data_IF_427123848467
#
_entry.id   IF_427123848467
#
_cell.length_a   1.000
_cell.length_b   1.000
_cell.length_c   1.000
_cell.angle_alpha   90.00
_cell.angle_beta   90.00
_cell.angle_gamma   90.00
#
_symmetry.space_group_name_H-M   'P 1'
#
loop_
_entity.id
_entity.type
_entity.pdbx_description
1 polymer ?
#
# COMPACT_ATOMS: atom_id res chain seq x y z
N UNK A 1 -18.77 35.43 12.79
CA UNK A 1 -17.90 34.54 13.03
C UNK A 1 -17.92 33.56 11.90
N UNK A 2 -17.08 33.91 10.85
CA UNK A 2 -17.02 32.98 10.10
C UNK A 2 -16.15 31.57 10.34
N UNK A 3 -16.97 30.59 9.94
CA UNK A 3 -16.21 29.36 9.96
C UNK A 3 -15.56 28.52 8.97
N UNK A 4 -14.42 28.55 9.29
CA UNK A 4 -13.39 28.54 8.17
C UNK A 4 -13.51 26.81 7.60
N UNK A 5 -14.23 26.34 6.65
CA UNK A 5 -14.18 25.19 6.23
C UNK A 5 -12.85 24.60 6.04
N UNK A 6 -11.87 24.10 6.56
CA UNK A 6 -11.10 23.19 6.56
C UNK A 6 -11.31 21.98 5.49
N UNK A 7 -11.23 21.63 4.11
CA UNK A 7 -11.56 20.56 3.37
C UNK A 7 -10.05 19.60 3.56
N UNK A 8 -10.03 18.41 4.27
CA UNK A 8 -9.23 17.32 4.31
C UNK A 8 -9.58 16.73 2.80
N UNK A 9 -9.26 17.00 1.76
CA UNK A 9 -8.63 16.34 0.71
C UNK A 9 -7.40 15.85 1.07
N UNK A 10 -7.85 13.84 1.32
CA UNK A 10 -6.93 13.35 1.26
C UNK A 10 -6.06 12.44 -0.30
N UNK A 11 -4.80 13.87 -0.38
CA UNK A 11 -4.21 13.76 -1.95
C UNK A 11 -3.21 12.51 -1.77
N UNK A 12 -3.19 11.43 -2.03
CA UNK A 12 -1.83 10.82 -2.42
C UNK A 12 -0.73 11.19 -2.91
N UNK A 13 -0.16 12.26 -1.99
CA UNK A 13 1.12 12.58 -2.10
C UNK A 13 1.77 12.41 -0.87
N UNK A 14 2.39 11.79 -0.87
CA UNK A 14 3.34 11.54 0.17
C UNK A 14 3.80 13.07 0.61
N UNK A 15 3.47 13.21 2.38
CA UNK A 15 3.32 14.13 3.04
C UNK A 15 4.31 15.40 2.77
N UNK A 16 3.93 16.10 1.61
CA UNK A 16 4.74 17.43 0.98
C UNK A 16 3.57 18.48 1.35
N UNK A 17 3.71 18.99 2.85
CA UNK A 17 3.52 20.47 3.14
C UNK A 17 3.26 20.93 1.92
N UNK A 18 2.07 21.36 1.51
CA UNK A 18 1.08 22.60 0.73
C UNK A 18 1.58 23.94 1.13
N UNK A 19 2.76 24.53 1.24
CA UNK A 19 2.74 25.85 1.22
C UNK A 19 2.45 26.33 -0.31
N UNK A 20 1.21 26.98 -0.28
CA UNK A 20 1.23 27.49 -1.72
C UNK A 20 1.82 28.65 -1.79
N UNK A 21 2.72 28.08 -2.81
CA UNK A 21 3.70 28.42 -3.43
C UNK A 21 3.34 29.15 -4.76
N UNK A 22 3.34 30.41 -5.33
CA UNK A 22 3.30 30.15 -6.92
C UNK A 22 3.55 29.51 -7.81
N UNK A 23 3.11 29.35 -8.94
CA UNK A 23 2.75 28.39 -9.42
C UNK A 23 3.73 28.16 -10.95
N UNK A 24 5.52 28.07 -10.28
CA UNK A 24 6.21 27.66 -10.94
C UNK A 24 6.28 26.29 -12.07
N UNK A 25 6.25 25.75 -13.17
CA UNK A 25 6.28 25.03 -13.66
C UNK A 25 7.69 24.62 -13.01
N UNK A 26 7.58 23.34 -12.81
CA UNK A 26 9.19 22.64 -12.57
C UNK A 26 9.25 21.21 -11.75
N UNK A 27 10.25 20.70 -12.23
CA UNK A 27 10.81 19.49 -11.26
C UNK A 27 10.92 19.84 -9.95
N UNK A 28 10.32 18.83 -8.95
CA UNK A 28 10.76 18.79 -7.67
C UNK A 28 10.93 17.26 -7.42
N UNK A 29 12.09 16.36 -6.32
CA UNK A 29 12.31 15.80 -5.73
C UNK A 29 11.95 15.68 -4.45
N UNK A 30 11.44 14.69 -4.04
CA UNK A 30 11.39 14.22 -2.13
C UNK A 30 11.41 12.79 -1.96
N UNK A 31 11.71 12.28 -0.96
CA UNK A 31 11.89 10.65 -0.71
C UNK A 31 11.73 10.64 0.79
N UNK A 32 11.83 9.13 1.08
CA UNK A 32 12.10 8.28 2.27
C UNK A 32 13.38 7.39 2.23
N UNK A 33 14.13 7.47 2.71
CA UNK A 33 14.99 6.49 3.35
C UNK A 33 15.32 6.10 4.40
N UNK A 34 15.03 4.26 4.67
CA UNK A 34 14.36 3.80 5.86
C UNK A 34 15.82 2.26 5.73
N UNK A 35 15.74 2.25 6.97
CA UNK A 35 17.17 1.36 7.45
C UNK A 35 16.14 0.57 7.98
N UNK A 36 16.47 -0.64 8.18
CA UNK A 36 15.85 -2.01 8.99
C UNK A 36 17.05 -2.36 9.88
N UNK A 37 16.87 -2.89 10.84
CA UNK A 37 17.80 -4.27 11.21
C UNK A 37 16.87 -5.05 12.23
N UNK A 38 16.62 -6.01 11.86
CA UNK A 38 15.74 -7.16 12.15
C UNK A 38 16.50 -8.17 13.01
N UNK A 39 15.37 -9.16 14.38
CA UNK A 39 15.40 -10.05 14.81
C UNK A 39 14.23 -11.22 14.46
N UNK A 40 14.65 -11.79 13.85
CA UNK A 40 13.35 -12.42 13.29
C UNK A 40 13.80 -14.09 13.62
N UNK A 41 12.94 -15.83 13.96
CA UNK A 41 13.00 -16.42 14.40
C UNK A 41 12.60 -17.32 12.33
N UNK A 42 11.77 -16.78 11.85
CA UNK A 42 11.70 -16.97 10.45
C UNK A 42 13.49 -16.95 9.76
N UNK A 43 14.15 -16.49 9.62
CA UNK A 43 15.36 -16.26 9.70
C UNK A 43 16.34 -17.05 9.78
N UNK A 44 16.45 -17.46 11.05
CA UNK A 44 17.10 -18.48 11.26
C UNK A 44 16.62 -20.15 10.38
N UNK A 45 15.26 -20.15 10.05
CA UNK A 45 14.74 -21.38 9.54
C UNK A 45 15.05 -20.98 7.85
N UNK A 46 15.43 -19.70 7.35
CA UNK A 46 15.71 -19.79 6.13
C UNK A 46 16.84 -20.87 5.33
N UNK A 47 16.68 -21.33 4.23
CA UNK A 47 17.95 -22.16 4.01
C UNK A 47 19.63 -22.07 3.62
N UNK A 48 19.30 -20.56 3.57
CA UNK A 48 20.94 -20.08 3.35
C UNK A 48 21.61 -19.76 4.23
N UNK A 49 21.23 -19.22 5.40
CA UNK A 49 22.64 -18.70 6.19
C UNK A 49 22.28 -18.80 7.92
N UNK A 50 20.79 -19.16 7.96
CA UNK A 50 20.51 -19.49 9.48
C UNK A 50 20.48 -19.24 10.49
N UNK A 51 21.32 -17.56 10.12
CA UNK A 51 20.98 -16.52 10.80
C UNK A 51 19.95 -15.82 11.21
N UNK A 52 19.41 -15.61 12.80
CA UNK A 52 18.20 -14.52 12.67
C UNK A 52 18.07 -13.05 12.75
N UNK A 53 19.32 -12.69 12.52
CA UNK A 53 19.62 -11.14 12.22
C UNK A 53 19.80 -10.80 10.87
N UNK A 54 19.03 -9.98 9.90
CA UNK A 54 19.01 -9.25 9.08
C UNK A 54 19.35 -7.84 9.04
N UNK A 55 19.89 -7.16 8.38
CA UNK A 55 19.68 -6.02 8.38
C UNK A 55 19.71 -5.53 6.31
N UNK A 56 18.84 -4.31 6.29
CA UNK A 56 18.02 -3.81 5.11
C UNK A 56 18.07 -2.44 4.98
N UNK A 57 17.75 -2.36 3.49
CA UNK A 57 17.67 -0.21 3.16
C UNK A 57 16.72 -0.56 2.73
N UNK A 58 15.63 0.42 2.19
CA UNK A 58 14.87 1.03 1.73
C UNK A 58 14.88 2.17 1.15
N UNK A 59 15.04 2.87 -0.19
CA UNK A 59 14.60 4.40 -0.47
C UNK A 59 13.61 4.15 -1.33
N UNK A 60 12.38 5.39 -1.34
CA UNK A 60 11.44 5.79 -2.40
C UNK A 60 11.97 6.75 -2.48
N UNK A 61 11.77 7.02 -3.67
CA UNK A 61 11.82 8.54 -4.45
C UNK A 61 10.69 8.65 -5.30
N UNK A 62 10.20 10.38 -4.66
CA UNK A 62 8.83 11.08 -5.58
C UNK A 62 9.50 12.11 -6.81
N UNK A 63 9.99 11.87 -7.90
CA UNK A 63 10.02 13.22 -8.56
C UNK A 63 8.72 13.64 -9.14
N UNK A 64 8.48 14.83 -9.25
CA UNK A 64 7.09 15.25 -9.56
C UNK A 64 7.36 16.64 -10.28
N UNK A 65 6.64 16.58 -11.43
CA UNK A 65 6.85 17.68 -12.14
C UNK A 65 5.79 18.47 -13.01
N UNK A 66 5.44 19.50 -12.11
CA UNK A 66 4.46 20.33 -12.92
C UNK A 66 4.60 20.92 -14.33
N UNK A 67 3.93 20.63 -15.03
CA UNK A 67 3.54 21.10 -16.49
C UNK A 67 2.98 22.33 -16.25
N UNK A 68 1.79 22.41 -15.95
CA UNK A 68 1.28 23.36 -15.58
C UNK A 68 -0.17 23.71 -14.17
N UNK A 69 -1.17 24.28 -13.87
CA UNK A 69 -1.99 24.33 -12.87
C UNK A 69 -2.66 23.08 -12.72
N UNK A 70 -3.24 22.28 -13.78
CA UNK A 70 -3.76 20.81 -13.83
C UNK A 70 -3.25 19.67 -14.28
N UNK A 71 -1.85 20.08 -14.75
CA UNK A 71 -1.11 18.88 -15.38
C UNK A 71 0.04 19.06 -14.81
N UNK A 72 0.17 17.39 -13.80
CA UNK A 72 1.22 17.05 -13.73
C UNK A 72 1.79 15.56 -14.05
N UNK A 73 3.20 15.46 -13.51
CA UNK A 73 4.09 13.74 -14.62
C UNK A 73 4.21 13.65 -12.74
N UNK A 74 4.05 12.73 -11.96
CA UNK A 74 4.71 12.05 -10.85
C UNK A 74 5.14 10.61 -11.13
N UNK A 75 6.36 9.99 -10.26
CA UNK A 75 6.47 8.96 -9.71
C UNK A 75 7.38 8.50 -9.03
N UNK A 76 6.93 7.35 -8.41
CA UNK A 76 7.53 6.70 -6.90
C UNK A 76 8.15 5.58 -7.67
N UNK A 77 9.52 5.19 -7.52
CA UNK A 77 10.51 4.97 -7.74
C UNK A 77 11.17 4.15 -6.24
N UNK A 78 10.79 3.02 -6.04
CA UNK A 78 11.45 2.11 -4.85
C UNK A 78 12.65 1.27 -5.23
N UNK A 79 13.99 1.58 -4.64
CA UNK A 79 14.80 0.70 -4.61
C UNK A 79 15.19 -0.13 -3.16
N UNK A 80 14.95 -1.16 -2.84
CA UNK A 80 14.75 -2.04 -1.39
C UNK A 80 16.08 -3.34 -1.66
N UNK A 81 16.74 -3.64 -0.30
CA UNK A 81 17.49 -4.66 -0.38
C UNK A 81 16.07 -6.16 0.00
N UNK A 82 17.20 -7.09 -0.13
CA UNK A 82 15.69 -7.98 0.23
C UNK A 82 17.17 -9.00 1.51
N UNK A 83 16.44 -9.60 2.45
CA UNK A 83 14.80 -9.47 2.92
C UNK A 83 14.92 -7.98 3.83
N UNK A 84 13.63 -7.25 3.45
CA UNK A 84 13.36 -5.93 3.66
C UNK A 84 11.79 -6.02 5.03
N UNK A 85 11.12 -6.20 3.92
CA UNK A 85 9.43 -6.98 3.91
C UNK A 85 10.12 -8.30 5.27
N UNK A 86 8.66 -8.39 6.24
CA UNK A 86 8.60 -9.52 6.92
C UNK A 86 8.33 -11.12 6.24
N UNK A 87 7.24 -10.47 5.10
CA UNK A 87 7.29 -11.57 4.27
C UNK A 87 8.25 -12.32 3.77
N UNK A 88 9.38 -11.66 3.33
CA UNK A 88 10.51 -12.15 2.44
C UNK A 88 11.75 -13.00 3.38
N UNK A 89 11.45 -12.28 4.93
CA UNK A 89 12.40 -13.34 5.56
C UNK A 89 12.10 -14.87 6.22
N UNK A 90 11.04 -15.56 5.40
CA UNK A 90 11.06 -17.07 4.44
C UNK A 90 11.49 -17.25 3.60
N UNK A 91 12.02 -16.48 2.46
CA UNK A 91 11.86 -16.54 0.84
C UNK A 91 13.46 -16.71 0.71
N UNK A 92 14.30 -17.48 -0.25
CA UNK A 92 15.36 -17.31 -0.49
C UNK A 92 15.56 -16.09 -1.44
N UNK A 93 15.17 -14.58 -1.77
CA UNK A 93 15.46 -13.76 -2.34
C UNK A 93 16.39 -12.89 -1.37
N UNK A 94 17.27 -12.53 -2.11
CA UNK A 94 18.94 -11.78 -1.93
C UNK A 94 18.94 -10.79 -2.88
N UNK A 95 19.53 -9.69 -2.25
CA UNK A 95 20.31 -8.80 -3.49
C UNK A 95 19.43 -7.38 -3.33
N UNK A 96 19.36 -6.91 -4.19
CA UNK A 96 19.11 -5.45 -4.10
C UNK A 96 17.68 -5.48 -5.51
N UNK A 97 16.51 -4.75 -5.01
CA UNK A 97 15.00 -4.58 -6.54
C UNK A 97 15.02 -3.20 -6.42
N UNK A 98 14.72 -3.26 -7.43
CA UNK A 98 14.06 -1.54 -7.84
C UNK A 98 12.57 -1.84 -8.74
N UNK A 99 11.58 -0.86 -8.16
CA UNK A 99 10.38 -1.40 -8.64
C UNK A 99 9.91 0.37 -9.05
N UNK A 100 9.45 0.16 -10.15
CA UNK A 100 8.45 1.70 -10.25
C UNK A 100 7.34 1.29 -9.71
N UNK A 101 6.69 2.10 -8.40
CA UNK A 101 5.65 1.74 -7.70
C UNK A 101 4.05 2.56 -8.60
N UNK A 102 4.88 3.50 -9.22
CA UNK A 102 3.87 4.34 -10.13
C UNK A 102 4.64 5.24 -11.03
N UNK A 103 4.54 5.67 -12.16
CA UNK A 103 4.53 6.93 -13.17
C UNK A 103 3.58 7.11 -13.92
N UNK A 104 2.84 8.03 -13.58
CA UNK A 104 2.10 8.66 -14.29
C UNK A 104 1.92 9.92 -14.57
N UNK A 105 1.05 10.40 -15.52
CA UNK A 105 0.30 11.82 -16.07
C UNK A 105 -1.04 12.06 -15.69
N UNK A 106 -0.79 13.10 -14.64
CA UNK A 106 -2.05 13.07 -14.13
C UNK A 106 -2.65 15.24 -14.27
N UNK A 107 -4.11 14.81 -14.62
CA UNK A 107 -4.58 15.56 -15.07
C UNK A 107 -5.27 16.26 -13.56
N UNK A 108 -5.39 17.67 -13.03
CA UNK A 108 -6.41 18.01 -11.86
C UNK A 108 -7.53 18.91 -11.83
N UNK A 109 -8.39 19.33 -11.25
CA UNK A 109 -9.24 20.50 -11.78
C UNK A 109 -10.01 20.33 -10.13
N UNK A 110 -10.07 21.55 -9.57
CA UNK A 110 -10.68 21.67 -8.20
C UNK A 110 -11.87 22.64 -8.50
N UNK A 111 -13.13 22.97 -7.45
CA UNK A 111 -14.12 23.49 -7.55
C UNK A 111 -14.28 23.71 -5.94
N UNK A 112 -15.61 24.61 -6.22
CA UNK A 112 -16.46 24.58 -5.01
C UNK A 112 -17.04 23.25 -4.20
N UNK A 113 -16.67 22.64 -3.12
CA UNK A 113 -17.58 21.25 -3.06
C UNK A 113 -16.97 19.84 -3.47
N UNK A 114 -15.89 20.33 -4.31
CA UNK A 114 -15.31 18.97 -5.65
C UNK A 114 -13.72 19.13 -5.82
N UNK A 115 -13.16 17.56 -6.48
CA UNK A 115 -12.39 17.89 -7.28
C UNK A 115 -12.38 16.12 -7.84
N UNK A 116 -11.55 16.79 -9.16
CA UNK A 116 -11.49 15.36 -10.00
C UNK A 116 -10.29 15.56 -10.46
N UNK A 117 -9.52 14.24 -10.35
CA UNK A 117 -8.15 13.75 -11.13
C UNK A 117 -7.94 12.53 -11.57
N UNK A 118 -7.41 12.90 -12.71
CA UNK A 118 -7.11 11.42 -13.84
C UNK A 118 -6.34 11.52 -13.80
N UNK A 119 -5.65 9.88 -14.24
CA UNK A 119 -4.23 9.75 -14.09
C UNK A 119 -3.83 8.45 -14.91
N UNK A 120 -3.06 8.61 -15.80
CA UNK A 120 -2.62 7.62 -16.57
C UNK A 120 -1.50 7.33 -16.74
N UNK A 121 -1.06 6.11 -16.87
CA UNK A 121 0.19 4.88 -16.77
C UNK A 121 0.29 4.20 -15.65
N UNK A 122 1.39 4.02 -14.97
CA UNK A 122 1.54 3.11 -14.24
C UNK A 122 0.83 3.86 -12.58
N UNK A 123 0.27 2.51 -12.03
CA UNK A 123 -0.94 3.30 -10.74
C UNK A 123 -0.30 2.24 -9.78
N UNK A 124 -0.53 2.81 -8.67
CA UNK A 124 -1.35 1.70 -7.20
C UNK A 124 -2.44 1.36 -7.65
N UNK A 125 -2.73 0.05 -7.11
CA UNK A 125 -4.39 -0.32 -7.18
C UNK A 125 -5.32 0.83 -6.37
N UNK A 126 -6.43 0.21 -6.86
CA UNK A 126 -7.26 1.61 -6.37
C UNK A 126 -8.48 0.74 -5.80
N UNK A 127 -7.69 -0.60 -5.22
CA UNK A 127 -8.80 -1.26 -4.53
C UNK A 127 -8.05 -1.51 -2.89
N UNK A 128 -8.86 -0.98 -2.07
CA UNK A 128 -8.01 -1.02 -0.05
C UNK A 128 -7.96 0.02 0.14
N UNK A 129 -7.37 0.27 1.18
CA UNK A 129 -7.22 1.64 1.80
C UNK A 129 -5.41 1.54 1.92
N UNK A 130 -5.23 0.81 2.78
CA UNK A 130 -3.60 0.53 2.79
C UNK A 130 -2.48 1.49 1.99
N UNK A 131 -2.37 0.58 0.65
CA UNK A 131 -1.50 1.52 0.12
C UNK A 131 -1.05 3.28 -0.40
N UNK A 132 -1.76 3.55 0.01
CA UNK A 132 -1.65 5.18 0.48
C UNK A 132 -1.01 5.72 1.96
N UNK A 133 -0.80 4.52 2.51
CA UNK A 133 0.65 4.72 3.37
C UNK A 133 1.36 3.22 3.47
N UNK A 134 1.64 3.14 2.27
CA UNK A 134 2.65 1.84 1.97
C UNK A 134 3.99 2.71 2.62
N UNK A 135 4.22 4.02 2.36
CA UNK A 135 5.54 4.83 2.46
C UNK A 135 5.96 4.74 4.08
N UNK A 136 7.01 4.61 4.60
CA UNK A 136 7.72 4.60 5.74
C UNK A 136 7.44 5.28 6.72
N UNK A 137 7.61 6.48 5.95
CA UNK A 137 7.08 7.77 7.02
C UNK A 137 5.63 8.19 7.34
N UNK A 138 5.09 7.16 6.61
CA UNK A 138 3.36 7.51 6.88
C UNK A 138 2.90 6.12 7.69
N UNK A 139 3.46 4.81 7.00
CA UNK A 139 2.80 3.79 7.95
C UNK A 139 3.25 3.94 9.71
N UNK A 140 2.76 3.64 10.66
CA UNK A 140 2.78 3.76 12.32
C UNK A 140 3.81 2.73 12.54
N UNK A 141 3.54 1.26 11.56
CA UNK A 141 4.52 0.40 12.25
C UNK A 141 5.38 0.35 10.95
N UNK A 142 6.24 -0.94 11.61
CA UNK A 142 7.24 -1.43 10.57
C UNK A 142 6.82 -1.93 9.36
N UNK A 143 6.43 -3.36 9.30
CA UNK A 143 5.71 -3.86 8.31
C UNK A 143 4.34 -3.37 7.56
N UNK A 144 3.77 -3.72 6.68
CA UNK A 144 3.05 -3.88 5.69
C UNK A 144 1.68 -4.89 6.47
N UNK A 145 0.57 -4.69 6.56
CA UNK A 145 -0.39 -5.13 6.77
C UNK A 145 -0.50 -7.06 6.88
N UNK A 146 -0.99 -8.03 6.98
CA UNK A 146 -0.85 -9.16 6.13
C UNK A 146 -1.93 -9.25 4.95
N UNK A 147 -2.51 -8.74 4.91
CA UNK A 147 -3.23 -8.47 3.86
C UNK A 147 -2.61 -7.96 2.38
N UNK A 148 -1.75 -7.33 2.44
CA UNK A 148 -0.88 -6.44 1.58
C UNK A 148 0.57 -6.97 1.46
N UNK A 149 0.59 -8.25 1.66
CA UNK A 149 2.43 -8.92 1.22
C UNK A 149 2.70 -10.07 1.59
N UNK A 150 1.86 -10.99 2.06
CA UNK A 150 1.65 -12.28 2.19
C UNK A 150 1.05 -13.08 1.18
N UNK A 151 1.59 -14.68 0.95
CA UNK A 151 1.38 -15.67 -0.01
C UNK A 151 0.36 -15.81 -0.89
N UNK A 152 -0.83 -14.91 -0.53
CA UNK A 152 -2.16 -14.94 -1.11
C UNK A 152 -2.62 -13.34 -1.47
N UNK A 153 -1.72 -12.61 -2.31
CA UNK A 153 -2.27 -11.55 -2.60
C UNK A 153 -3.29 -11.39 -3.39
N UNK A 154 -4.08 -10.47 -2.67
CA UNK A 154 -5.13 -10.36 -3.26
C UNK A 154 -5.40 -9.13 -4.87
N UNK A 155 -6.21 -8.38 -5.19
CA UNK A 155 -5.67 -7.62 -6.33
C UNK A 155 -4.80 -6.18 -5.83
N UNK A 156 -4.71 -6.30 -4.65
CA UNK A 156 -4.34 -4.50 -4.11
C UNK A 156 -2.45 -4.64 -4.33
N UNK A 157 -1.99 -3.83 -5.46
CA UNK A 157 -0.60 -3.96 -5.25
C UNK A 157 -0.54 -2.40 -6.52
N UNK A 158 0.77 -2.13 -6.40
CA UNK A 158 1.55 -1.28 -7.08
C UNK A 158 1.96 -1.50 -8.10
N UNK A 159 2.86 -0.31 -9.41
CA UNK A 159 2.81 -0.75 -10.68
C UNK A 159 1.89 -1.14 -11.95
N UNK A 160 0.71 -0.75 -11.88
CA UNK A 160 -0.23 -1.27 -12.64
C UNK A 160 -0.29 -0.24 -14.14
N UNK A 161 -0.28 -0.99 -14.64
CA UNK A 161 -0.50 0.43 -16.28
C UNK A 161 -2.25 0.41 -16.46
N UNK A 162 -2.38 1.53 -16.53
CA UNK A 162 -3.72 1.85 -17.26
C UNK A 162 -4.46 3.29 -17.11
N UNK A 163 -5.76 3.35 -16.46
CA UNK A 163 -5.79 4.89 -16.31
C UNK A 163 -7.44 4.65 -14.76
N UNK A 164 -6.72 5.71 -14.71
CA UNK A 164 -7.43 5.66 -13.04
C UNK A 164 -8.62 7.65 -13.03
N UNK A 165 -9.66 6.97 -12.49
CA UNK A 165 -10.43 9.05 -12.31
C UNK A 165 -10.19 8.78 -10.49
N UNK A 166 -10.53 9.89 -10.00
CA UNK A 166 -10.46 10.01 -8.60
C UNK A 166 -11.35 11.41 -8.60
N UNK A 167 -12.40 10.96 -8.09
CA UNK A 167 -13.53 12.22 -7.72
C UNK A 167 -14.29 12.49 -6.22
N UNK A 168 -13.63 13.49 -6.10
CA UNK A 168 -14.35 13.88 -4.60
C UNK A 168 -15.35 15.03 -4.79
N UNK A 169 -16.89 14.80 -3.92
CA UNK A 169 -17.67 15.36 -4.24
C UNK A 169 -18.61 15.51 -2.43
N UNK A 170 -18.52 16.69 -2.22
CA UNK A 170 -19.08 17.66 -0.56
C UNK A 170 -17.97 15.87 0.35
N UNK A 171 -19.14 15.27 0.93
CA UNK A 171 -19.01 14.05 1.64
C UNK A 171 -18.24 12.92 1.29
N UNK A 172 -18.37 13.09 -0.27
CA UNK A 172 -17.64 10.98 -0.82
C UNK A 172 -16.43 11.37 -1.79
N UNK A 173 -15.67 10.37 -1.76
CA UNK A 173 -14.85 10.11 -2.46
C UNK A 173 -14.97 8.91 -3.01
N UNK A 174 -14.53 9.09 -4.65
CA UNK A 174 -14.87 7.80 -4.99
C UNK A 174 -13.74 7.69 -6.02
N UNK A 175 -13.46 6.42 -6.70
CA UNK A 175 -12.53 6.16 -7.81
C UNK A 175 -12.58 4.99 -8.50
N UNK A 176 -11.94 4.82 -9.62
CA UNK A 176 -12.70 4.04 -10.85
C UNK A 176 -11.38 4.05 -11.48
N UNK A 177 -10.57 2.50 -11.56
CA UNK A 177 -9.74 2.50 -12.16
C UNK A 177 -9.65 1.47 -13.55
N UNK A 178 -9.25 1.36 -14.17
CA UNK A 178 -8.95 -0.08 -15.38
C UNK A 178 -7.38 -0.02 -15.82
N UNK A 179 -7.16 -1.08 -15.41
CA UNK A 179 -5.67 -1.34 -15.60
C UNK A 179 -5.56 -2.69 -16.97
N UNK A 180 -4.67 -2.61 -17.16
CA UNK A 180 -4.01 -3.55 -18.46
C UNK A 180 -3.17 -4.12 -17.79
N UNK A 181 -3.39 -4.94 -16.38
CA UNK A 181 -2.00 -5.80 -15.66
C UNK A 181 -2.68 -6.31 -14.15
N UNK A 182 -2.57 -7.38 -14.07
CA UNK A 182 -3.29 -7.58 -12.41
C UNK A 182 -2.18 -7.36 -11.78
N UNK A 183 -2.41 -7.77 -10.17
CA UNK A 183 -1.60 -7.75 -8.99
C UNK A 183 -0.19 -9.29 -9.68
N UNK A 184 -1.52 -10.34 -9.77
CA UNK A 184 -0.59 -11.55 -10.21
C UNK A 184 0.58 -11.19 -11.30
N UNK A 185 0.10 -10.61 -12.62
CA UNK A 185 0.76 -10.24 -13.63
C UNK A 185 1.08 -9.01 -13.72
N UNK A 186 1.95 -8.32 -12.87
CA UNK A 186 2.42 -6.69 -13.68
C UNK A 186 3.04 -7.03 -15.17
N UNK A 187 2.14 -5.99 -16.26
CA UNK A 187 2.72 -6.33 -17.04
C UNK A 187 3.20 -4.68 -17.76
N UNK A 188 4.00 -4.59 -18.17
CA UNK A 188 4.33 -2.94 -18.86
C UNK A 188 3.27 -2.40 -19.93
N UNK A 189 3.28 -1.46 -19.59
CA UNK A 189 2.28 -0.60 -20.56
C UNK A 189 2.03 -0.99 -21.81
N UNK A 190 3.50 -1.23 -22.07
CA UNK A 190 3.74 -1.30 -23.69
C UNK A 190 3.64 -2.85 -24.32
N UNK A 191 3.32 -3.74 -23.01
CA UNK A 191 3.21 -5.60 -23.87
C UNK A 191 1.19 -5.74 -24.02
N UNK A 192 1.41 -6.35 -25.07
CA UNK A 192 -0.16 -6.71 -25.68
C UNK A 192 -0.90 -7.29 -24.61
N UNK A 193 -1.06 -7.39 -23.91
CA UNK A 193 -2.27 -8.11 -22.73
C UNK A 193 -3.85 -7.49 -23.00
N UNK A 194 -3.89 -8.98 -22.60
CA UNK A 194 -5.24 -9.01 -23.44
C UNK A 194 -6.26 -9.12 -22.19
N UNK A 195 -5.75 -8.59 -20.51
CA UNK A 195 -6.12 -8.60 -19.27
C UNK A 195 -6.68 -7.07 -19.07
N UNK A 196 -7.87 -6.79 -18.63
CA UNK A 196 -8.77 -5.89 -18.70
C UNK A 196 -8.99 -5.61 -16.85
N UNK A 197 -8.13 -4.82 -15.85
CA UNK A 197 -9.11 -5.21 -14.42
C UNK A 197 -9.39 -4.07 -14.44
N UNK A 198 -10.90 -4.43 -13.68
CA UNK A 198 -11.76 -3.32 -13.25
C UNK A 198 -11.74 -3.15 -11.71
N UNK A 199 -11.28 -1.84 -10.81
CA UNK A 199 -11.64 -1.40 -9.83
C UNK A 199 -12.37 -0.22 -9.29
N UNK A 200 -13.09 -0.57 -8.72
CA UNK A 200 -14.16 0.67 -8.07
C UNK A 200 -14.01 0.99 -6.73
N UNK A 201 -14.06 1.90 -6.04
CA UNK A 201 -14.09 2.30 -4.50
C UNK A 201 -15.10 3.73 -4.45
N UNK A 202 -15.75 3.85 -3.29
CA UNK A 202 -16.58 4.53 -2.85
C UNK A 202 -16.05 4.75 -1.12
N UNK A 203 -15.86 6.41 -0.88
CA UNK A 203 -15.67 6.59 0.54
C UNK A 203 -16.97 7.36 0.89
N UNK A 204 -17.23 7.54 2.20
CA UNK A 204 -18.02 8.72 2.72
C UNK A 204 -17.78 9.23 4.34
N UNK A 205 -17.37 10.40 4.08
CA UNK A 205 -17.23 11.15 5.39
C UNK A 205 -18.44 11.59 6.12
N UNK A 206 -18.13 10.59 7.45
CA UNK A 206 -19.67 11.04 8.09
C UNK A 206 -19.76 12.33 9.17
N UNK A 207 -18.22 12.11 9.50
CA UNK A 207 -18.08 13.50 10.41
C UNK A 207 -16.61 13.73 10.00
N UNK A 208 -15.85 14.65 10.40
CA UNK A 208 -14.56 15.33 10.58
C UNK A 208 -13.85 14.44 11.39
N UNK A 209 -12.56 13.13 10.74
CA UNK A 209 -12.05 12.67 11.49
C UNK A 209 -12.63 10.92 11.01
N UNK A 210 -13.91 10.58 10.73
CA UNK A 210 -15.08 9.68 11.03
C UNK A 210 -14.98 9.29 9.20
N UNK A 211 -14.50 7.92 8.65
CA UNK A 211 -14.64 7.90 7.11
C UNK A 211 -15.14 6.62 6.99
N UNK A 212 -15.76 5.83 6.34
CA UNK A 212 -16.01 4.54 5.82
C UNK A 212 -15.78 4.59 4.44
N UNK A 213 -15.24 3.38 3.66
CA UNK A 213 -15.41 3.37 2.32
C UNK A 213 -15.71 2.00 2.23
N UNK A 214 -15.89 1.51 0.40
CA UNK A 214 -16.08 0.23 0.29
C UNK A 214 -15.50 0.09 -0.89
N UNK A 215 -14.58 -1.03 -1.60
CA UNK A 215 -14.05 -1.31 -3.29
C UNK A 215 -14.71 -2.76 -3.39
N UNK A 216 -14.29 -2.72 -4.95
CA UNK A 216 -14.61 -3.96 -5.39
C UNK A 216 -13.81 -4.01 -6.56
N UNK A 217 -13.18 -5.15 -6.98
CA UNK A 217 -12.24 -5.48 -7.94
C UNK A 217 -12.95 -6.55 -8.65
N UNK A 218 -12.70 -6.75 -10.14
CA UNK A 218 -12.94 -7.89 -10.90
C UNK A 218 -12.16 -8.02 -12.50
N UNK A 219 -11.57 -9.31 -12.20
CA UNK A 219 -9.90 -9.27 -13.81
C UNK A 219 -9.56 -10.46 -13.31
N UNK A 220 -8.56 -10.83 -14.06
CA UNK A 220 -7.38 -12.32 -14.10
C UNK A 220 -6.58 -12.08 -12.80
N UNK A 221 -6.76 -12.95 -12.25
CA UNK A 221 -5.85 -13.68 -11.28
C UNK A 221 -4.72 -14.10 -11.57
N UNK A 222 -4.30 -15.19 -12.70
CA UNK A 222 -3.13 -16.13 -13.05
C UNK A 222 -2.35 -14.85 -14.00
N UNK A 223 -1.38 -15.28 -13.73
CA UNK A 223 -0.17 -14.86 -15.03
C UNK A 223 -0.72 -15.57 -16.26
N UNK A 224 -0.93 -15.08 -17.16
CA UNK A 224 -0.98 -15.65 -18.61
C UNK A 224 0.15 -16.41 -18.78
N UNK A 225 1.18 -16.69 -18.23
CA UNK A 225 2.32 -17.78 -18.41
C UNK A 225 1.93 -19.33 -17.60
N UNK A 226 1.25 -19.00 -16.75
CA UNK A 226 1.00 -19.97 -15.89
C UNK A 226 -0.59 -21.02 -16.65
N UNK A 227 -0.84 -20.94 -17.64
CA UNK A 227 -1.74 -21.59 -18.18
C UNK A 227 -1.65 -22.95 -18.33
N UNK A 228 0.01 -23.29 -18.09
CA UNK A 228 0.62 -24.21 -18.33
C UNK A 228 0.61 -25.65 -17.21
N UNK A 229 0.51 -25.06 -16.02
CA UNK A 229 0.28 -25.64 -14.49
C UNK A 229 -1.35 -26.38 -14.28
N UNK A 230 -2.14 -25.49 -15.15
CA UNK A 230 -3.30 -25.37 -15.04
C UNK A 230 -4.38 -25.76 -16.28
N UNK A 231 -3.60 -26.87 -17.00
CA UNK A 231 -4.69 -27.05 -18.10
C UNK A 231 -6.11 -27.26 -17.88
N UNK A 232 -7.04 -26.60 -18.08
CA UNK A 232 -8.32 -26.63 -18.10
C UNK A 232 -9.30 -26.23 -16.75
N UNK A 233 -8.42 -26.05 -15.50
CA UNK A 233 -8.93 -25.47 -14.34
C UNK A 233 -8.73 -24.28 -13.86
N UNK A 234 -8.08 -23.22 -14.96
CA UNK A 234 -7.66 -21.70 -14.91
C UNK A 234 -7.40 -21.14 -15.87
N UNK A 235 -8.52 -20.78 -16.79
CA UNK A 235 -8.00 -19.95 -18.04
C UNK A 235 -8.29 -18.25 -17.49
N UNK A 236 -7.33 -17.84 -17.64
CA UNK A 236 -7.54 -16.37 -16.98
C UNK A 236 -8.20 -15.07 -17.99
N UNK A 237 -8.31 -15.53 -19.26
CA UNK A 237 -9.46 -14.80 -19.95
C UNK A 237 -10.40 -15.10 -19.05
N UNK A 238 -11.45 -16.17 -18.74
CA UNK A 238 -12.56 -16.56 -18.64
C UNK A 238 -12.86 -16.64 -17.38
N UNK A 239 -11.94 -16.69 -16.27
CA UNK A 239 -12.10 -17.08 -15.01
C UNK A 239 -11.20 -15.77 -14.40
N UNK A 240 -12.41 -14.92 -13.60
CA UNK A 240 -11.60 -13.83 -13.65
C UNK A 240 -11.74 -14.13 -11.48
N UNK A 241 -10.74 -13.53 -11.21
CA UNK A 241 -10.78 -13.57 -10.09
C UNK A 241 -12.15 -12.08 -9.56
N UNK A 242 -12.92 -11.86 -8.61
CA UNK A 242 -13.55 -10.98 -7.82
C UNK A 242 -13.12 -10.37 -6.20
N UNK A 243 -12.99 -9.20 -6.03
CA UNK A 243 -13.25 -9.07 -4.46
C UNK A 243 -13.79 -7.79 -4.26
N UNK A 244 -14.13 -7.70 -3.21
CA UNK A 244 -14.90 -6.64 -2.59
C UNK A 244 -14.10 -6.40 -1.03
N UNK A 245 -13.99 -5.04 -0.89
CA UNK A 245 -13.40 -4.75 0.86
C UNK A 245 -14.49 -3.50 1.21
N UNK A 246 -13.93 -3.73 2.64
CA UNK A 246 -14.59 -2.36 3.01
C UNK A 246 -13.46 -1.58 4.09
N UNK A 247 -13.88 -0.41 4.13
CA UNK A 247 -11.99 0.45 5.18
C UNK A 247 -12.81 1.22 6.12
N UNK A 248 -12.34 1.62 6.55
CA UNK A 248 -12.57 2.70 7.70
C UNK A 248 -11.81 3.63 8.71
N UNK A 249 -11.81 4.78 8.49
CA UNK A 249 -10.83 5.40 9.53
C UNK A 249 -11.33 6.25 10.49
N UNK A 250 -10.83 6.63 11.63
CA UNK A 250 -11.25 7.42 12.63
C UNK A 250 -9.99 8.17 13.10
N UNK A 251 -10.24 9.23 13.02
CA UNK A 251 -9.14 10.28 13.80
C UNK A 251 -9.83 11.06 15.25
N UNK A 252 -9.44 11.11 16.38
CA UNK A 252 -10.00 12.19 17.60
C UNK A 252 -9.06 12.62 18.40
N UNK A 253 -8.49 13.44 18.66
CA UNK A 253 -7.26 13.76 19.59
C UNK A 253 -6.08 13.50 19.39
N UNK A 254 -5.59 12.49 20.41
CA UNK A 254 -4.10 11.62 20.34
C UNK A 254 -4.28 10.60 19.21
N UNK A 255 -5.57 9.61 18.86
CA UNK A 255 -5.91 8.94 18.21
C UNK A 255 -6.29 8.58 17.02
N UNK A 256 -5.78 7.95 16.11
CA UNK A 256 -5.96 7.35 14.57
C UNK A 256 -6.38 6.08 14.66
N UNK A 257 -7.23 5.50 14.31
CA UNK A 257 -7.31 4.16 13.81
C UNK A 257 -7.85 3.84 13.07
N UNK A 258 -7.75 2.57 11.91
CA UNK A 258 -7.71 2.29 10.59
C UNK A 258 -7.92 0.69 10.50
N UNK A 259 -9.02 0.24 10.22
CA UNK A 259 -9.59 -1.03 9.63
C UNK A 259 -10.13 -1.17 8.18
N UNK A 260 -9.40 -2.33 8.34
CA UNK A 260 -9.74 -3.02 6.42
C UNK A 260 -10.02 -4.28 6.21
N UNK A 261 -11.38 -4.86 5.90
CA UNK A 261 -11.76 -6.42 5.53
C UNK A 261 -11.77 -6.60 4.30
N UNK A 262 -11.22 -7.69 3.45
CA UNK A 262 -11.41 -7.64 2.28
C UNK A 262 -11.65 -9.05 1.75
N UNK A 263 -12.13 -9.66 1.36
CA UNK A 263 -12.67 -11.06 0.58
C UNK A 263 -12.51 -10.87 -1.09
N UNK A 264 -11.80 -12.05 -1.10
CA UNK A 264 -11.15 -12.33 -2.69
C UNK A 264 -12.06 -13.64 -3.20
N UNK A 265 -12.00 -14.22 -4.34
CA UNK A 265 -12.39 -15.17 -4.68
C UNK A 265 -12.02 -15.14 -6.27
N UNK A 266 -11.34 -16.69 -6.42
CA UNK A 266 -10.84 -16.70 -7.73
C UNK A 266 -11.42 -18.00 -8.13
N UNK A 267 -12.24 -17.71 -9.31
CA UNK A 267 -12.78 -19.14 -10.11
C UNK A 267 -11.88 -20.26 -10.58
N UNK A 268 -12.97 -21.30 -10.54
CA UNK A 268 -12.03 -22.62 -11.39
C UNK A 268 -13.67 -23.47 -11.71
N UNK A 269 -12.76 -24.17 -13.01
CA UNK A 269 -14.04 -24.85 -13.82
C UNK A 269 -13.93 -26.05 -12.65
N UNK A 270 -13.32 -26.85 -12.52
CA UNK A 270 -13.07 -28.44 -11.99
C UNK A 270 -12.91 -28.33 -10.08
N UNK A 271 -12.14 -27.22 -9.85
CA UNK A 271 -12.10 -27.17 -7.91
C UNK A 271 -13.16 -26.46 -7.82
N UNK A 272 -13.42 -26.53 -6.36
CA UNK A 272 -13.84 -25.78 -5.12
C UNK A 272 -13.65 -23.84 -5.67
N UNK A 273 -14.03 -22.88 -5.78
CA UNK A 273 -13.50 -21.55 -5.70
C UNK A 273 -12.99 -21.12 -4.74
N UNK A 274 -11.71 -20.78 -5.09
CA UNK A 274 -10.68 -20.04 -3.75
C UNK A 274 -11.27 -18.62 -3.57
N UNK A 275 -11.33 -19.15 -1.97
CA UNK A 275 -11.70 -17.86 -0.84
C UNK A 275 -11.17 -17.11 0.05
N UNK A 276 -10.39 -16.17 0.07
CA UNK A 276 -9.55 -15.52 0.93
C UNK A 276 -10.22 -14.51 1.40
N UNK A 277 -10.17 -14.27 2.66
CA UNK A 277 -10.82 -13.52 3.71
C UNK A 277 -9.68 -12.82 4.43
N UNK A 278 -9.29 -11.69 4.18
CA UNK A 278 -7.95 -10.53 5.32
C UNK A 278 -8.40 -9.68 5.38
N UNK A 279 -7.74 -9.22 6.63
CA UNK A 279 -8.28 -7.84 7.29
C UNK A 279 -7.13 -7.36 8.84
N UNK A 280 -7.84 -6.44 8.71
CA UNK A 280 -6.93 -5.71 10.10
C UNK A 280 -7.50 -4.66 10.86
N UNK A 281 -6.77 -4.50 11.93
CA UNK A 281 -7.38 -2.80 12.57
C UNK A 281 -5.92 -2.39 13.55
N UNK A 282 -5.79 -1.63 12.94
CA UNK A 282 -4.76 -0.55 13.58
C UNK A 282 -5.15 0.15 14.23
N UNK A 283 -4.58 0.59 15.49
CA UNK A 283 -4.57 2.01 16.30
C UNK A 283 -2.87 2.88 16.15
N UNK A 284 -3.31 4.10 16.55
CA UNK A 284 -2.14 4.32 17.12
C UNK A 284 -2.35 5.53 17.73
N UNK A 285 -1.47 5.95 18.84
CA UNK A 285 -1.47 6.89 19.65
C UNK A 285 -0.66 7.95 20.20
N UNK A 286 -0.41 9.15 19.72
CA UNK A 286 0.02 10.30 19.83
C UNK A 286 0.43 10.48 21.30
N UNK A 287 1.56 10.06 21.89
CA UNK A 287 1.98 10.33 23.53
C UNK A 287 2.31 11.72 23.75
N UNK A 288 3.24 11.88 23.09
CA UNK A 288 3.99 13.13 23.52
C UNK A 288 4.17 14.05 21.77
N UNK A 289 4.34 15.02 21.32
CA UNK A 289 4.97 15.69 20.11
C UNK A 289 5.92 14.76 19.56
N UNK A 290 6.70 14.40 20.36
CA UNK A 290 7.75 13.33 19.81
C UNK A 290 7.67 12.07 19.59
N UNK A 291 6.39 11.26 20.39
CA UNK A 291 6.59 9.88 20.66
C UNK A 291 5.03 9.81 20.32
N UNK A 292 4.49 8.52 19.49
CA UNK A 292 3.76 7.70 19.34
C UNK A 292 4.03 6.10 19.62
N UNK A 293 2.78 5.49 19.69
CA UNK A 293 2.69 4.51 19.95
C UNK A 293 1.74 3.27 19.33
N UNK A 294 1.98 2.41 18.22
CA UNK A 294 1.11 1.58 17.37
C UNK A 294 0.95 0.21 17.50
N UNK A 295 -0.14 -0.26 17.23
CA UNK A 295 -0.54 -1.75 17.42
C UNK A 295 -1.48 -1.97 15.70
N UNK A 296 -1.29 -3.13 15.69
CA UNK A 296 -2.13 -3.87 14.40
C UNK A 296 -2.73 -5.29 14.61
N UNK A 297 -3.75 -5.95 14.49
CA UNK A 297 -3.79 -6.82 14.73
C UNK A 297 -4.55 -7.34 13.63
N UNK A 298 -3.57 -8.31 12.72
CA UNK A 298 -4.57 -8.62 11.62
C UNK A 298 -5.32 -10.40 11.16
N UNK A 299 -5.51 -10.60 10.64
CA UNK A 299 -5.99 -12.01 10.05
C UNK A 299 -6.19 -12.46 8.49
N UNK A 300 -5.52 -13.45 8.09
CA UNK A 300 -5.41 -14.04 7.05
C UNK A 300 -6.20 -15.67 7.14
N UNK A 301 -7.32 -15.91 6.38
CA UNK A 301 -8.14 -17.09 6.00
C UNK A 301 -8.10 -17.40 4.69
N UNK A 302 -7.43 -18.17 4.31
CA UNK A 302 -7.55 -18.99 2.57
C UNK A 302 -8.33 -20.34 2.84
N UNK A 303 -9.76 -20.25 1.82
CA UNK A 303 -9.94 -21.38 2.03
C UNK A 303 -9.20 -22.86 1.51
N UNK A 304 -9.13 -24.10 1.99
CA UNK A 304 -8.48 -25.02 2.24
C UNK A 304 -6.76 -25.45 2.88
N UNK A 305 -6.58 -24.29 3.57
CA UNK A 305 -5.14 -23.92 4.21
C UNK A 305 -5.60 -23.08 5.57
N UNK A 306 -4.24 -23.75 6.79
CA UNK A 306 -4.54 -22.95 8.02
C UNK A 306 -4.50 -21.16 7.70
N UNK A 307 -5.27 -20.35 8.58
CA UNK A 307 -5.17 -19.24 8.55
C UNK A 307 -4.07 -18.42 9.64
N UNK A 308 -3.92 -17.42 9.49
CA UNK A 308 -2.69 -16.85 9.92
C UNK A 308 -3.50 -15.36 10.83
N UNK A 309 -3.03 -15.13 11.94
CA UNK A 309 -3.01 -13.77 12.29
C UNK A 309 -1.65 -13.20 12.88
N UNK A 310 -1.68 -11.76 12.46
CA UNK A 310 -0.76 -11.13 13.15
C UNK A 310 -0.74 -10.02 14.33
N UNK A 311 -0.02 -9.91 15.19
CA UNK A 311 -0.03 -9.18 16.20
C UNK A 311 0.97 -8.27 16.40
N UNK A 312 1.23 -6.60 16.31
CA UNK A 312 2.32 -5.97 15.40
C UNK A 312 1.93 -4.32 16.57
N UNK A 313 3.43 -4.67 17.30
CA UNK A 313 3.23 -3.38 18.44
C UNK A 313 4.28 -2.56 17.99
N UNK A 314 4.41 -0.77 17.89
CA UNK A 314 6.08 -0.53 17.59
C UNK A 314 5.63 0.92 18.71
N UNK A 315 6.61 1.28 19.07
CA UNK A 315 7.07 2.70 19.52
C UNK A 315 8.03 3.31 18.97
N UNK A 316 7.48 5.03 18.60
CA UNK A 316 8.53 5.35 17.52
C UNK A 316 8.47 7.02 18.12
N UNK A 317 9.73 7.33 17.91
CA UNK A 317 10.45 9.07 18.03
C UNK A 317 10.85 9.72 16.90
N UNK A 318 10.53 10.52 17.23
CA UNK A 318 10.99 11.84 15.94
C UNK A 318 12.19 12.78 17.01
N UNK A 319 13.96 11.91 16.24
CA UNK A 319 14.35 12.78 16.96
C UNK A 319 14.97 14.19 16.58
N UNK A 320 13.99 14.21 14.86
CA UNK A 320 13.94 15.72 14.00
C UNK A 320 12.79 16.02 13.45
N UNK A 321 12.54 16.75 12.95
CA UNK A 321 11.58 17.14 11.91
C UNK A 321 11.38 15.67 11.03
N UNK A 322 12.46 15.56 10.34
CA UNK A 322 12.93 14.60 9.47
C UNK A 322 13.13 13.53 9.88
N UNK A 323 13.04 12.84 10.74
CA UNK A 323 13.55 11.72 11.30
C UNK A 323 12.82 10.60 12.13
N UNK A 324 12.90 9.63 11.74
CA UNK A 324 11.66 8.95 12.80
C UNK A 324 12.42 7.68 13.10
N UNK A 325 12.55 7.02 14.48
CA UNK A 325 12.92 5.63 14.69
C UNK A 325 11.63 5.06 15.16
N UNK A 326 11.52 3.97 14.41
CA UNK A 326 10.61 2.99 15.17
C UNK A 326 11.28 1.47 15.79
N UNK A 327 10.45 1.05 17.20
CA UNK A 327 11.23 0.08 17.71
C UNK A 327 9.79 -0.90 17.49
N UNK A 328 9.78 -2.04 16.96
CA UNK A 328 8.95 -2.51 16.40
C UNK A 328 8.82 -4.42 17.33
N UNK A 329 7.79 -5.13 17.50
CA UNK A 329 7.35 -6.34 17.22
C UNK A 329 6.24 -6.74 17.00
N UNK A 330 6.68 -8.14 16.56
CA UNK A 330 5.67 -8.75 15.44
C UNK A 330 5.25 -9.87 16.09
N UNK A 331 4.29 -10.52 16.28
CA UNK A 331 3.99 -11.88 16.65
C UNK A 331 3.06 -12.96 15.80
N UNK A 332 3.12 -13.67 14.54
CA UNK A 332 2.27 -14.15 13.80
C UNK A 332 2.45 -15.91 14.19
N UNK A 333 1.11 -16.11 14.18
CA UNK A 333 0.46 -17.29 14.79
C UNK A 333 -0.27 -18.21 13.90
N UNK A 334 0.16 -18.93 13.11
CA UNK A 334 -1.24 -20.23 12.12
C UNK A 334 -2.14 -20.73 12.99
N UNK A 335 -3.29 -20.76 12.21
CA UNK A 335 -4.34 -21.92 12.58
C UNK A 335 -4.39 -23.01 12.30
N UNK A 336 -3.78 -23.66 13.29
CA UNK A 336 -3.69 -25.44 13.23
C UNK A 336 -2.24 -25.34 13.29
N UNK A 337 -1.49 -24.70 13.85
CA UNK A 337 -0.27 -24.95 14.55
C UNK A 337 -0.19 -24.67 16.05
N UNK A 338 0.62 -25.68 16.73
CA UNK A 338 0.92 -25.31 18.03
C UNK A 338 1.86 -24.27 18.29
N UNK A 339 1.90 -23.06 18.39
CA UNK A 339 2.97 -21.80 18.94
C UNK A 339 2.68 -20.97 18.06
N UNK A 340 3.42 -20.23 18.04
CA UNK A 340 4.24 -18.84 17.26
C UNK A 340 4.77 -19.76 16.04
N UNK A 341 4.42 -19.47 14.60
CA UNK A 341 4.94 -19.33 13.66
C UNK A 341 6.05 -18.40 12.87
N UNK A 342 6.20 -17.44 13.69
CA UNK A 342 7.67 -16.16 13.88
C UNK A 342 7.31 -15.30 14.69
N UNK A 343 8.19 -14.68 15.40
CA UNK A 343 8.51 -13.80 16.55
C UNK A 343 9.66 -12.82 15.29
N UNK A 344 9.01 -11.49 15.47
CA UNK A 344 10.34 -10.42 15.03
C UNK A 344 10.42 -9.03 15.69
N UNK A 345 11.50 -8.84 15.96
CA UNK A 345 12.05 -8.14 16.52
C UNK A 345 12.28 -6.99 15.52
N UNK A 346 12.09 -5.44 15.44
CA UNK A 346 12.72 -4.63 14.40
C UNK A 346 13.21 -3.62 15.01
N UNK A 347 14.07 -2.80 14.43
CA UNK A 347 14.47 -1.37 14.41
C UNK A 347 14.38 -0.88 13.04
N UNK A 348 13.31 0.04 12.39
CA UNK A 348 14.14 0.78 11.70
C UNK A 348 14.08 2.66 11.67
N UNK A 349 15.17 2.90 11.36
CA UNK A 349 14.91 4.53 11.08
C UNK A 349 15.00 5.17 9.27
N UNK A 350 14.37 6.38 9.89
CA UNK A 350 13.72 6.60 8.64
C UNK A 350 14.01 8.06 8.56
N UNK A 351 14.31 8.37 7.35
CA UNK A 351 14.86 9.70 6.94
C UNK A 351 14.01 10.64 5.52
N UNK A 352 13.13 11.13 5.92
CA UNK A 352 12.36 12.14 4.68
C UNK A 352 13.20 13.39 4.40
N UNK A 353 13.32 13.68 3.34
CA UNK A 353 13.78 14.71 2.57
C UNK A 353 12.68 15.56 1.36
N UNK A 354 13.03 16.64 0.86
CA UNK A 354 12.14 17.28 0.09
C UNK A 354 11.13 18.51 0.61
N UNK A 355 10.38 18.97 -0.66
CA UNK A 355 10.48 18.62 -1.66
C UNK A 355 12.28 19.71 -2.35
N UNK A 356 13.17 19.28 -3.35
CA UNK A 356 14.19 19.97 -3.41
C UNK A 356 13.10 20.12 -4.95
N UNK A 357 13.33 21.58 -5.14
CA UNK A 357 13.34 22.29 -6.69
C UNK A 357 14.67 22.04 -7.21
N UNK A 358 14.56 21.17 -8.26
CA UNK A 358 15.60 21.42 -9.40
C UNK A 358 15.30 21.89 -10.60
N UNK A 359 15.05 23.35 -10.05
CA UNK A 359 14.76 24.26 -11.34
C UNK A 359 16.18 24.28 -12.32
N UNK A 360 15.58 24.38 -13.67
CA UNK A 360 16.21 24.36 -13.99
C UNK A 360 16.61 26.35 -14.62
N UNK A 361 18.29 26.81 -14.08
CA UNK A 361 18.20 27.71 -14.26
C UNK A 361 18.91 28.42 -15.35
#
# INVERSE_FOLDING_TARGET
MRRGIFHTAVLIAGAAGLRAQEAQSGLSLSGTLSELTAYSHQLSESPRDGSPLTAGFRAVLYPTWKLSDHWTVTAAVQVYSRPYFYEQFSTQGYGVETNVLQANLGYSQFWSGGSLLIRVGELSSAFGSFLLRYDDAVNPLIDKPLSYGYYYQGVSDLGLAGAQVDMTLHQFDMRAQFTNSSPANRRSIFDNGQFGDWTGGVGYTIAQGLRIGASAYRGPYLDHEYPYYFRGEADPHVLPATAVGVDGQWGRGPWNVYGEWQRFQNDYHVIPNYIHQVGYIEARRTLHPRWYAATRIGTQRPSGHPGYQSYEFALAYRPARFELVKLGYEVLEGSGYRGTLGNTLAMQFVTTFGPLSLAAK
#
